data_IF_721739148000
#
_entry.id   IF_721739148000
#
_cell.length_a   1.000
_cell.length_b   1.000
_cell.length_c   1.000
_cell.angle_alpha   90.00
_cell.angle_beta   90.00
_cell.angle_gamma   90.00
#
_symmetry.space_group_name_H-M   'P 1'
#
loop_
_entity.id
_entity.type
_entity.pdbx_description
1 polymer ?
#
# COMPACT_ATOMS: atom_id res chain seq x y z
N UNK A 1 33.18 -18.04 -8.79
CA UNK A 1 33.98 -17.87 -8.18
C UNK A 1 34.72 -18.69 -7.62
N UNK A 2 35.78 -19.71 -7.99
CA UNK A 2 35.68 -21.27 -7.25
C UNK A 2 37.10 -20.98 -5.87
N UNK A 3 36.20 -21.25 -4.83
CA UNK A 3 37.48 -21.90 -3.40
C UNK A 3 37.87 -22.98 -3.53
N UNK A 4 39.54 -23.09 -3.45
CA UNK A 4 40.29 -24.49 -3.42
C UNK A 4 40.46 -24.41 -2.25
N UNK A 5 39.90 -25.74 -1.44
CA UNK A 5 40.11 -25.80 0.03
C UNK A 5 40.74 -26.90 0.18
N UNK A 6 41.74 -27.30 0.80
CA UNK A 6 42.63 -28.30 1.08
C UNK A 6 42.05 -28.79 2.96
N UNK A 7 41.50 -29.67 3.13
CA UNK A 7 41.12 -29.74 4.54
C UNK A 7 40.90 -31.61 5.01
N UNK A 8 41.63 -31.58 6.36
CA UNK A 8 41.46 -32.69 6.79
C UNK A 8 40.55 -34.04 6.89
N UNK A 9 41.02 -35.08 6.33
CA UNK A 9 39.84 -36.40 6.64
C UNK A 9 40.37 -37.05 7.70
N UNK A 10 39.77 -37.26 8.66
CA UNK A 10 39.54 -37.86 9.53
C UNK A 10 38.98 -39.30 9.39
N UNK A 11 39.26 -40.46 10.27
CA UNK A 11 38.39 -42.03 10.26
C UNK A 11 38.53 -41.85 11.74
N UNK A 12 37.33 -42.35 12.48
CA UNK A 12 36.89 -42.89 13.57
C UNK A 12 37.23 -43.92 13.73
N UNK A 13 38.24 -44.11 14.63
CA UNK A 13 38.70 -45.80 15.44
C UNK A 13 37.51 -46.53 16.67
N UNK A 14 36.86 -45.88 17.20
CA UNK A 14 35.60 -46.46 17.50
C UNK A 14 34.70 -47.38 16.86
N UNK A 15 34.78 -48.37 17.06
CA UNK A 15 33.82 -49.15 16.32
C UNK A 15 32.34 -49.42 16.53
N UNK A 16 31.99 -48.72 17.59
CA UNK A 16 30.71 -48.32 18.48
C UNK A 16 30.01 -47.23 17.12
N UNK A 17 31.12 -46.11 16.76
CA UNK A 17 30.53 -45.05 16.37
C UNK A 17 29.76 -45.22 14.60
N UNK A 18 28.94 -44.89 14.59
CA UNK A 18 27.91 -44.89 13.22
C UNK A 18 28.97 -43.85 12.31
N UNK A 19 29.75 -43.14 12.55
CA UNK A 19 30.21 -42.22 11.83
C UNK A 19 31.78 -42.61 11.62
N UNK A 20 32.51 -43.48 10.54
CA UNK A 20 33.37 -43.77 10.33
C UNK A 20 34.66 -42.73 9.60
N UNK A 21 33.75 -41.78 8.66
CA UNK A 21 35.05 -40.87 8.52
C UNK A 21 34.35 -39.62 7.97
N UNK A 22 35.27 -38.44 8.87
CA UNK A 22 34.04 -37.08 8.36
C UNK A 22 35.22 -36.08 8.22
N UNK A 23 34.92 -34.74 7.46
CA UNK A 23 36.42 -34.19 7.12
C UNK A 23 36.22 -32.91 7.47
N UNK A 24 37.32 -32.58 8.44
CA UNK A 24 37.09 -31.08 9.07
C UNK A 24 37.05 -30.02 8.52
N UNK A 25 35.95 -29.25 9.35
CA UNK A 25 35.25 -28.45 9.35
C UNK A 25 35.52 -27.14 9.93
N UNK A 26 36.47 -26.16 9.27
CA UNK A 26 37.04 -25.13 9.45
C UNK A 26 35.85 -23.81 9.79
N UNK A 27 36.13 -23.86 11.60
CA UNK A 27 34.99 -22.79 11.87
C UNK A 27 34.96 -21.18 11.07
N UNK A 28 33.77 -21.26 10.68
CA UNK A 28 33.02 -19.69 10.20
C UNK A 28 33.53 -19.96 8.65
N UNK A 29 33.96 -20.75 7.90
CA UNK A 29 34.16 -20.94 6.39
C UNK A 29 33.55 -21.85 6.16
N UNK A 30 33.26 -23.62 6.51
CA UNK A 30 32.66 -24.60 6.44
C UNK A 30 31.76 -25.09 6.79
N UNK A 31 30.43 -26.01 6.35
CA UNK A 31 29.54 -26.39 7.23
C UNK A 31 29.65 -28.12 6.46
N UNK A 32 29.19 -28.83 6.93
CA UNK A 32 28.48 -30.18 6.38
C UNK A 32 27.82 -29.87 5.58
N UNK A 33 28.32 -30.69 4.71
CA UNK A 33 27.74 -30.93 3.21
C UNK A 33 27.23 -29.68 1.93
N UNK A 34 28.07 -28.51 2.56
CA UNK A 34 27.84 -27.26 2.38
C UNK A 34 28.81 -27.38 0.90
N UNK A 35 27.91 -27.03 -0.12
CA UNK A 35 28.71 -26.80 -1.32
C UNK A 35 29.42 -25.05 -1.55
N UNK A 36 29.16 -24.31 -0.13
CA UNK A 36 29.28 -22.82 -0.07
C UNK A 36 29.80 -22.26 1.17
N UNK A 37 30.92 -21.28 0.95
CA UNK A 37 30.91 -20.93 2.41
C UNK A 37 30.36 -20.35 2.91
N UNK A 38 29.96 -20.14 4.56
CA UNK A 38 29.63 -19.44 5.58
C UNK A 38 29.52 -18.43 5.10
N UNK A 39 30.07 -17.44 4.79
CA UNK A 39 30.50 -15.87 4.24
C UNK A 39 29.46 -15.45 2.87
N UNK A 40 29.17 -17.07 2.01
CA UNK A 40 28.48 -16.99 1.19
C UNK A 40 27.21 -17.01 0.69
N UNK A 41 27.16 -17.92 1.83
CA UNK A 41 25.29 -18.48 2.48
C UNK A 41 25.30 -17.12 3.72
N UNK A 42 25.59 -16.24 4.19
CA UNK A 42 25.16 -15.03 4.67
C UNK A 42 24.23 -14.13 3.86
N UNK A 43 25.69 -13.83 2.78
CA UNK A 43 24.94 -13.01 1.40
C UNK A 43 24.15 -13.40 1.07
N UNK A 44 24.34 -14.76 0.33
CA UNK A 44 23.02 -15.25 -0.02
C UNK A 44 21.21 -15.47 0.63
N UNK A 45 21.71 -15.25 1.76
CA UNK A 45 20.71 -15.15 2.92
C UNK A 45 19.89 -13.42 2.86
N UNK A 46 20.83 -12.29 3.21
CA UNK A 46 20.59 -11.26 2.59
C UNK A 46 20.19 -10.67 1.71
N UNK A 47 20.80 -10.92 0.64
CA UNK A 47 20.07 -10.88 -0.55
C UNK A 47 18.45 -11.40 -1.15
N UNK A 48 18.54 -12.67 -0.24
CA UNK A 48 17.34 -13.07 -0.23
C UNK A 48 15.99 -12.67 0.53
N UNK A 49 16.57 -12.04 2.33
CA UNK A 49 15.56 -10.74 2.47
C UNK A 49 15.34 -10.03 2.00
N UNK A 50 16.17 -9.19 1.04
CA UNK A 50 16.01 -7.83 0.29
C UNK A 50 15.13 -7.98 -0.62
N UNK A 51 15.50 -9.07 -1.81
CA UNK A 51 14.88 -8.98 -3.00
C UNK A 51 13.90 -10.68 -2.85
N UNK A 52 13.78 -11.38 -2.01
CA UNK A 52 13.20 -12.19 -1.75
C UNK A 52 13.37 -13.63 -3.23
N UNK A 53 12.79 -14.46 -3.52
CA UNK A 53 13.40 -15.55 -4.19
C UNK A 53 13.67 -15.92 -5.77
N UNK A 54 12.97 -15.30 -6.52
CA UNK A 54 13.63 -14.85 -8.05
C UNK A 54 14.43 -13.83 -8.30
N UNK A 55 14.14 -12.50 -7.89
CA UNK A 55 15.05 -11.76 -8.03
C UNK A 55 16.25 -11.78 -7.24
N UNK A 56 16.53 -12.23 -5.73
CA UNK A 56 17.51 -12.55 -5.50
C UNK A 56 18.52 -14.03 -5.91
N UNK A 57 18.02 -14.72 -6.67
CA UNK A 57 18.48 -15.93 -7.76
C UNK A 57 19.17 -15.10 -8.70
N UNK A 58 18.36 -14.16 -9.67
CA UNK A 58 19.09 -13.73 -10.87
C UNK A 58 20.46 -12.56 -9.93
N UNK A 59 20.07 -11.33 -8.71
CA UNK A 59 21.01 -11.27 -7.87
C UNK A 59 22.78 -12.03 -7.76
N UNK A 60 22.46 -13.51 -7.40
CA UNK A 60 23.21 -14.47 -7.39
C UNK A 60 24.29 -14.73 -8.13
N UNK A 61 23.69 -14.59 -9.46
CA UNK A 61 23.87 -15.11 -10.46
C UNK A 61 25.16 -13.86 -10.99
N UNK A 62 24.60 -12.97 -10.83
CA UNK A 62 25.99 -11.74 -10.89
C UNK A 62 26.80 -11.83 -9.99
N UNK A 63 26.77 -12.48 -9.16
CA UNK A 63 28.08 -13.10 -7.74
C UNK A 63 28.58 -13.83 -8.49
N UNK A 64 28.33 -14.62 -9.47
CA UNK A 64 28.45 -15.73 -9.69
C UNK A 64 28.52 -17.21 -8.83
N UNK A 65 27.56 -16.87 -8.39
CA UNK A 65 26.95 -17.63 -6.90
C UNK A 65 25.36 -18.22 -7.94
N UNK A 66 25.33 -18.73 -8.59
CA UNK A 66 24.34 -19.67 -9.27
C UNK A 66 23.57 -20.69 -8.37
N UNK A 67 22.32 -20.03 -7.99
CA UNK A 67 21.09 -20.49 -7.02
C UNK A 67 19.95 -20.78 -7.50
N UNK A 68 18.94 -21.59 -7.50
CA UNK A 68 17.05 -21.41 -7.09
C UNK A 68 16.64 -20.30 -6.32
N UNK A 69 15.53 -19.59 -6.78
CA UNK A 69 14.76 -19.50 -6.00
C UNK A 69 14.22 -20.14 -4.67
N UNK A 70 14.03 -21.76 -4.79
CA UNK A 70 13.78 -22.13 -3.70
C UNK A 70 15.38 -21.93 -2.92
N UNK A 71 16.29 -22.37 -3.46
CA UNK A 71 17.76 -22.65 -2.16
C UNK A 71 17.71 -20.73 -1.25
N UNK A 72 17.16 -19.69 -2.17
CA UNK A 72 17.24 -18.19 -1.60
C UNK A 72 16.24 -18.64 -0.47
N UNK A 73 15.24 -18.67 -0.86
CA UNK A 73 14.20 -18.84 0.33
C UNK A 73 14.53 -19.67 1.39
N UNK A 74 14.64 -21.31 0.85
CA UNK A 74 16.24 -22.06 2.51
C UNK A 74 16.67 -21.37 3.06
N UNK A 75 17.31 -20.57 2.19
CA UNK A 75 18.63 -19.89 2.71
C UNK A 75 17.66 -18.53 3.92
N UNK A 76 16.68 -17.61 3.37
CA UNK A 76 15.46 -16.88 4.76
C UNK A 76 15.37 -17.99 6.02
N UNK A 77 14.46 -18.79 5.30
CA UNK A 77 13.82 -19.42 6.49
C UNK A 77 15.02 -20.37 6.89
N UNK A 78 15.86 -20.33 6.70
CA UNK A 78 17.07 -20.92 8.19
C UNK A 78 17.88 -19.85 8.70
N UNK A 79 17.25 -18.39 8.62
CA UNK A 79 17.71 -17.95 9.21
C UNK A 79 17.23 -17.69 11.01
N UNK A 80 17.86 -17.66 11.92
CA UNK A 80 17.55 -17.62 13.28
C UNK A 80 16.10 -16.67 13.41
N UNK A 81 15.52 -16.94 14.09
CA UNK A 81 14.67 -16.01 14.94
C UNK A 81 14.98 -14.74 15.33
N UNK A 82 15.12 -13.14 14.99
CA UNK A 82 15.26 -11.93 16.25
C UNK A 82 14.87 -12.27 17.49
N UNK A 83 16.29 -12.12 18.27
CA UNK A 83 15.29 -12.40 20.01
C UNK A 83 13.98 -10.96 20.25
N UNK A 84 13.15 -11.33 20.70
CA UNK A 84 12.00 -10.34 21.34
C UNK A 84 12.83 -9.65 21.92
N UNK A 85 12.83 -8.08 21.45
CA UNK A 85 13.16 -6.99 22.12
C UNK A 85 12.12 -6.34 22.97
N UNK A 86 12.53 -5.48 24.31
CA UNK A 86 11.23 -5.17 25.08
C UNK A 86 11.13 -3.97 24.34
N UNK A 87 10.07 -4.14 24.14
CA UNK A 87 8.92 -3.19 22.77
C UNK A 87 8.79 -1.95 24.24
N UNK A 88 8.95 -0.73 23.60
CA UNK A 88 8.52 0.35 24.49
C UNK A 88 7.62 1.32 23.58
N UNK A 89 7.83 1.39 22.32
CA UNK A 89 7.22 2.25 21.29
C UNK A 89 6.73 1.53 20.08
N UNK A 90 5.27 1.25 20.03
CA UNK A 90 4.87 0.92 19.20
C UNK A 90 4.10 1.39 18.22
N UNK A 91 4.57 1.03 16.68
CA UNK A 91 3.71 1.65 15.61
C UNK A 91 2.72 0.18 14.93
N UNK A 92 1.37 1.14 14.79
CA UNK A 92 0.55 -0.26 14.03
C UNK A 92 -0.83 0.55 12.99
N UNK A 93 -0.11 0.19 12.25
CA UNK A 93 -0.67 0.60 10.62
C UNK A 93 -1.25 -0.90 10.28
N UNK A 94 -2.33 -0.40 9.36
CA UNK A 94 -2.76 -1.51 8.28
C UNK A 94 -1.62 -1.72 6.77
N UNK A 95 -1.22 -2.94 6.61
CA UNK A 95 -0.92 -3.53 5.80
C UNK A 95 -1.58 -4.20 4.53
N UNK A 96 -1.73 -3.78 3.17
CA UNK A 96 -2.46 -5.01 2.31
C UNK A 96 -1.82 -6.15 1.63
N UNK A 97 -1.76 -7.23 2.25
CA UNK A 97 -1.19 -8.77 1.70
C UNK A 97 -1.91 -8.51 -0.19
N UNK A 98 -2.88 -8.56 -0.01
CA UNK A 98 -3.76 -8.21 -1.57
C UNK A 98 -4.57 -6.91 -1.18
N UNK A 99 -4.31 -6.01 -1.44
CA UNK A 99 -4.68 -4.73 -2.26
C UNK A 99 -6.44 -4.86 -2.33
N UNK A 100 -6.96 -4.30 -1.85
CA UNK A 100 -8.86 -4.29 -1.77
C UNK A 100 -9.54 -5.72 -1.61
N UNK A 101 -8.54 -6.19 -1.11
CA UNK A 101 -9.17 -7.67 -0.67
C UNK A 101 -8.79 -8.09 0.79
N UNK A 102 -7.48 -8.42 1.32
CA UNK A 102 -6.71 -9.11 1.92
C UNK A 102 -5.88 -7.89 3.23
N UNK A 103 -6.28 -7.54 3.94
CA UNK A 103 -5.72 -6.52 4.39
C UNK A 103 -5.58 -7.13 6.51
N UNK A 104 -4.26 -6.94 6.95
CA UNK A 104 -3.88 -7.38 8.40
C UNK A 104 -2.97 -6.17 8.99
N UNK A 105 -3.22 -6.88 10.36
CA UNK A 105 -2.22 -4.95 10.81
C UNK A 105 -0.35 -5.26 11.21
N UNK A 106 0.42 -4.38 10.56
CA UNK A 106 1.26 -4.54 10.90
C UNK A 106 1.84 -3.46 12.48
N UNK A 107 2.63 -4.90 12.65
CA UNK A 107 3.45 -3.85 14.21
C UNK A 107 4.83 -3.44 13.93
N UNK A 108 5.16 -2.42 14.08
CA UNK A 108 6.37 -2.06 14.17
C UNK A 108 7.11 -1.32 15.38
N UNK A 109 8.31 -1.65 15.77
CA UNK A 109 9.18 -1.15 16.64
C UNK A 109 9.59 0.55 16.16
N UNK A 110 9.10 1.49 16.81
CA UNK A 110 9.17 2.95 16.45
C UNK A 110 10.62 3.21 16.90
N UNK A 111 11.14 2.90 17.54
CA UNK A 111 12.53 3.36 18.40
C UNK A 111 13.37 2.51 16.93
N UNK A 112 13.33 1.45 16.95
CA UNK A 112 14.48 0.67 15.80
C UNK A 112 13.98 0.56 14.30
N UNK A 113 12.92 1.23 14.00
CA UNK A 113 12.04 1.60 12.88
C UNK A 113 12.31 -0.26 12.17
N UNK A 114 11.90 -1.34 13.02
CA UNK A 114 11.95 -2.33 12.24
C UNK A 114 10.63 -3.23 12.69
N UNK A 115 9.90 -4.02 11.12
CA UNK A 115 8.79 -4.80 12.06
C UNK A 115 8.58 -5.67 13.19
N UNK A 116 8.33 -5.41 14.08
CA UNK A 116 7.99 -6.83 15.15
C UNK A 116 7.01 -7.84 14.66
N UNK A 117 5.98 -7.82 14.10
CA UNK A 117 5.01 -8.59 14.05
C UNK A 117 3.74 -8.20 12.54
N UNK A 118 3.10 -9.36 12.08
CA UNK A 118 2.24 -9.30 11.08
C UNK A 118 0.87 -10.05 11.62
N UNK A 119 -0.19 -9.41 11.95
CA UNK A 119 -1.40 -9.97 12.46
C UNK A 119 -2.44 -10.35 11.04
N UNK A 120 -3.04 -11.32 11.76
CA UNK A 120 -3.81 -11.74 10.34
C UNK A 120 -4.98 -10.92 9.92
N UNK A 121 -5.54 -9.96 10.37
CA UNK A 121 -6.35 -9.23 10.10
C UNK A 121 -6.49 -7.58 10.62
N UNK A 122 -7.38 -6.63 10.65
CA UNK A 122 -7.45 -5.42 11.03
C UNK A 122 -8.48 -4.87 12.24
N UNK A 123 -8.93 -6.44 13.26
CA UNK A 123 -9.49 -6.79 14.31
C UNK A 123 -8.87 -5.64 15.70
N UNK A 124 -10.24 -5.38 16.26
CA UNK A 124 -10.19 -4.69 17.71
C UNK A 124 -9.50 -5.69 18.30
N UNK A 125 -9.97 -6.64 18.64
CA UNK A 125 -9.47 -7.75 19.42
C UNK A 125 -8.31 -8.42 18.90
N UNK A 126 -7.76 -8.94 17.85
CA UNK A 126 -6.34 -9.54 17.59
C UNK A 126 -4.93 -8.71 17.73
N UNK A 127 -5.67 -6.99 17.88
CA UNK A 127 -4.70 -6.10 17.88
C UNK A 127 -4.18 -6.10 19.86
N UNK A 128 -5.77 -5.91 20.69
CA UNK A 128 -5.82 -5.89 21.97
C UNK A 128 -4.99 -7.22 22.17
N UNK A 129 -5.27 -8.60 21.77
CA UNK A 129 -4.78 -9.78 22.06
C UNK A 129 -3.00 -9.52 22.73
N UNK A 130 -2.61 -9.19 21.44
CA UNK A 130 -1.03 -9.15 20.58
C UNK A 130 -0.48 -7.98 22.07
N UNK A 131 -1.35 -7.04 22.26
CA UNK A 131 -0.78 -5.80 22.69
C UNK A 131 -0.98 -6.35 24.43
N UNK A 132 -1.72 -6.66 24.53
CA UNK A 132 -1.45 -7.01 25.94
C UNK A 132 -0.79 -8.46 26.43
N UNK A 133 0.27 -9.08 25.66
CA UNK A 133 1.21 -10.09 25.70
C UNK A 133 2.53 -9.18 25.75
N UNK A 134 2.65 -8.07 25.27
CA UNK A 134 3.49 -7.16 25.47
C UNK A 134 3.57 -5.95 26.26
N UNK A 135 3.51 -6.16 28.05
CA UNK A 135 3.10 -5.15 28.76
C UNK A 135 4.14 -4.00 28.98
N UNK A 136 5.48 -4.53 28.53
CA UNK A 136 6.44 -3.04 28.42
C UNK A 136 5.94 -1.85 27.33
N UNK A 137 4.79 -1.81 26.60
CA UNK A 137 4.34 -1.01 25.96
C UNK A 137 4.08 0.23 26.62
N UNK A 138 4.56 1.67 26.06
CA UNK A 138 4.13 2.67 26.76
C UNK A 138 3.79 3.75 25.83
N UNK A 139 3.76 3.15 24.65
CA UNK A 139 3.56 4.41 23.65
C UNK A 139 3.05 3.50 22.57
N UNK A 140 1.75 3.78 22.19
CA UNK A 140 0.87 3.03 20.63
C UNK A 140 0.88 4.11 19.41
N UNK A 141 1.71 4.66 18.81
CA UNK A 141 1.50 5.11 17.52
C UNK A 141 0.79 4.57 16.37
N UNK A 142 -0.41 4.94 16.23
CA UNK A 142 -1.41 4.50 15.63
C UNK A 142 -1.83 5.21 14.04
N UNK A 143 -2.46 5.23 13.38
CA UNK A 143 -3.13 6.21 12.06
C UNK A 143 -4.65 6.31 13.10
N UNK A 144 -5.57 6.96 12.43
CA UNK A 144 -6.69 7.44 13.18
C UNK A 144 -8.17 6.81 12.55
N UNK A 145 -7.70 5.63 12.22
CA UNK A 145 -8.75 4.04 12.32
C UNK A 145 -9.36 3.89 14.12
N UNK A 146 -10.87 3.57 14.34
CA UNK A 146 -11.35 3.99 15.48
C UNK A 146 -11.03 2.21 15.88
N UNK A 147 -10.81 1.40 15.37
CA UNK A 147 -10.42 -0.02 15.73
C UNK A 147 -9.37 -0.13 15.94
N UNK A 148 -8.24 0.22 15.94
CA UNK A 148 -6.97 0.62 16.59
C UNK A 148 -6.73 1.21 18.05
N UNK A 149 -7.46 2.23 17.68
CA UNK A 149 -7.90 3.20 19.06
C UNK A 149 -8.92 2.57 19.79
N UNK A 150 -9.22 1.46 20.01
CA UNK A 150 -9.69 0.45 20.70
C UNK A 150 -9.31 -0.33 20.88
N UNK A 151 -8.57 -1.46 20.40
CA UNK A 151 -7.88 -2.56 20.62
C UNK A 151 -6.08 -2.07 21.53
N UNK A 152 -5.69 -0.76 21.22
CA UNK A 152 -4.65 -0.24 22.28
C UNK A 152 -5.32 0.29 23.71
N UNK A 153 -6.78 0.73 23.51
CA UNK A 153 -7.54 1.34 25.22
C UNK A 153 -7.93 -0.40 25.97
N UNK A 154 -7.59 -1.49 25.18
CA UNK A 154 -8.15 -2.66 25.59
C UNK A 154 -6.60 -3.83 26.31
N UNK A 155 -5.81 -3.42 24.63
CA UNK A 155 -4.45 -4.21 25.15
C UNK A 155 -3.88 -3.47 26.26
N UNK A 156 -3.51 -2.40 25.75
CA UNK A 156 -2.38 -1.54 26.38
C UNK A 156 -2.74 -0.47 27.11
N UNK A 157 -3.94 -0.30 28.48
CA UNK A 157 -4.45 0.64 28.95
C UNK A 157 -3.85 1.66 29.21
N UNK A 158 -2.66 1.62 29.87
CA UNK A 158 -1.86 2.35 30.53
C UNK A 158 -0.99 3.12 29.03
N UNK A 159 -0.64 2.61 28.16
CA UNK A 159 0.42 3.01 27.12
C UNK A 159 -0.67 4.30 26.76
N UNK A 160 0.20 5.62 26.48
CA UNK A 160 -0.26 7.07 25.58
C UNK A 160 -0.57 6.07 24.00
N UNK A 161 -1.43 6.50 23.61
CA UNK A 161 -1.84 6.56 22.47
C UNK A 161 -1.53 7.98 21.67
N UNK A 162 -0.71 7.92 20.95
CA UNK A 162 -0.10 9.08 19.45
C UNK A 162 -0.56 8.44 18.10
N UNK A 163 -1.22 9.81 17.69
CA UNK A 163 -1.82 10.11 15.81
C UNK A 163 0.19 9.78 14.85
N UNK A 164 -0.46 8.99 13.99
CA UNK A 164 1.03 8.92 13.48
C UNK A 164 1.38 10.28 12.61
N UNK A 165 2.75 10.52 12.59
CA UNK A 165 2.60 11.96 11.85
C UNK A 165 2.90 11.37 10.68
N UNK A 166 2.65 10.52 9.54
CA UNK A 166 2.80 10.68 7.97
C UNK A 166 1.08 10.66 7.98
N UNK A 167 0.41 10.26 8.64
CA UNK A 167 -1.04 10.57 8.04
C UNK A 167 -1.48 11.77 9.10
N UNK A 168 -1.24 12.13 9.67
CA UNK A 168 -1.27 13.72 9.82
C UNK A 168 -1.14 14.62 8.89
N UNK A 169 0.19 14.58 7.88
CA UNK A 169 0.57 15.73 6.84
C UNK A 169 -0.22 15.22 6.23
N UNK A 170 -0.46 14.16 5.70
CA UNK A 170 -1.00 13.39 4.53
C UNK A 170 -2.46 14.04 4.37
N UNK A 171 -3.22 14.14 5.63
CA UNK A 171 -4.68 14.29 6.10
C UNK A 171 -4.49 15.91 5.40
N UNK A 172 -3.53 16.55 6.42
CA UNK A 172 -3.37 18.18 5.87
C UNK A 172 -3.12 18.24 4.12
N UNK A 173 -2.36 17.80 3.73
CA UNK A 173 -2.27 18.03 1.90
C UNK A 173 -3.62 17.86 1.40
N UNK A 174 -3.61 16.80 1.50
CA UNK A 174 -5.06 16.71 0.91
C UNK A 174 -6.28 17.85 1.35
N UNK A 175 -6.40 17.84 2.28
CA UNK A 175 -6.89 19.30 2.86
C UNK A 175 -6.84 20.59 1.99
N UNK A 176 -5.15 20.88 2.25
CA UNK A 176 -4.87 21.78 1.27
C UNK A 176 -5.44 21.98 0.29
N UNK A 177 -5.10 20.69 -1.07
CA UNK A 177 -5.02 20.39 -2.22
C UNK A 177 -6.77 20.55 -2.37
N UNK A 178 -7.84 20.38 -1.34
CA UNK A 178 -8.93 20.12 -2.19
C UNK A 178 -9.29 21.73 -1.55
N UNK A 179 -9.00 22.50 -1.01
CA UNK A 179 -8.91 23.84 -0.81
C UNK A 179 -8.74 24.74 -1.76
N UNK A 180 -7.49 24.63 -2.17
CA UNK A 180 -7.06 25.31 -3.16
C UNK A 180 -7.89 24.75 -4.47
N UNK A 181 -8.25 23.89 -4.78
CA UNK A 181 -8.84 22.94 -5.84
C UNK A 181 -10.01 23.41 -6.06
N UNK A 182 -10.94 24.33 -4.69
CA UNK A 182 -11.84 24.65 -4.77
C UNK A 182 -12.14 26.14 -4.95
N UNK A 183 -11.02 27.12 -4.63
CA UNK A 183 -10.73 28.79 -4.52
C UNK A 183 -10.36 28.53 -5.58
N UNK A 184 -9.87 28.10 -6.65
CA UNK A 184 -8.95 27.80 -8.44
C UNK A 184 -9.43 29.24 -9.02
N UNK A 185 -10.31 29.31 -8.67
CA UNK A 185 -11.39 30.91 -9.81
C UNK A 185 -11.03 32.19 -8.84
N UNK A 186 -10.96 31.97 -7.40
CA UNK A 186 -10.47 32.96 -6.97
C UNK A 186 -8.72 33.41 -6.87
N UNK A 187 -8.03 32.42 -6.94
CA UNK A 187 -6.77 32.67 -7.19
C UNK A 187 -6.18 32.99 -8.99
N UNK A 188 -7.46 32.65 -9.87
CA UNK A 188 -7.12 33.08 -11.04
C UNK A 188 -7.12 34.65 -11.42
N UNK A 189 -8.14 35.04 -10.77
CA UNK A 189 -8.46 36.33 -10.69
C UNK A 189 -7.12 37.87 -10.43
N UNK A 190 -6.29 37.12 -9.68
CA UNK A 190 -4.94 37.60 -8.54
C UNK A 190 -3.90 37.08 -9.94
N UNK A 191 -3.70 36.51 -11.06
CA UNK A 191 -2.87 36.32 -11.68
C UNK A 191 -3.36 36.69 -13.38
N UNK A 192 -4.95 37.55 -13.47
CA UNK A 192 -5.21 38.04 -14.53
C UNK A 192 -5.08 39.19 -14.62
N UNK A 193 -4.54 40.04 -13.89
CA UNK A 193 -4.02 41.61 -13.83
C UNK A 193 -3.22 41.65 -15.47
N UNK A 194 -3.28 40.80 -15.90
CA UNK A 194 -2.13 41.05 -17.10
C UNK A 194 -1.80 40.43 -18.39
N UNK A 195 -3.15 40.27 -18.65
CA UNK A 195 -3.34 39.88 -20.25
C UNK A 195 -4.93 41.30 -20.79
N UNK A 196 -4.29 41.99 -21.95
CA UNK A 196 -5.48 42.62 -22.06
C UNK A 196 -6.77 41.60 -22.57
N UNK A 197 -7.99 42.19 -22.52
CA UNK A 197 -9.48 41.83 -22.53
C UNK A 197 -9.45 41.30 -24.25
N UNK A 198 -9.30 40.09 -24.50
CA UNK A 198 -10.08 39.80 -25.93
C UNK A 198 -11.33 39.75 -25.91
N UNK A 199 -12.24 40.20 -26.84
CA UNK A 199 -13.30 40.40 -26.93
C UNK A 199 -14.44 38.93 -26.64
N UNK A 200 -15.69 39.10 -25.78
CA UNK A 200 -16.31 37.37 -25.48
C UNK A 200 -16.62 36.74 -26.39
N UNK A 201 -16.49 35.92 -26.30
CA UNK A 201 -17.21 34.94 -27.66
C UNK A 201 -18.34 34.83 -26.69
N UNK A 202 -19.44 33.97 -27.52
CA UNK A 202 -20.61 34.01 -27.65
C UNK A 202 -20.39 32.58 -26.15
N UNK A 203 -21.43 32.84 -25.13
CA UNK A 203 -21.41 31.85 -23.44
C UNK A 203 -22.01 30.34 -24.16
N UNK A 204 -21.20 29.40 -24.56
CA UNK A 204 -21.70 28.12 -24.23
C UNK A 204 -21.99 28.06 -23.07
N UNK A 205 -23.28 27.45 -22.69
CA UNK A 205 -23.92 27.43 -21.21
C UNK A 205 -23.30 25.63 -21.33
N UNK A 206 -22.25 25.20 -21.17
CA UNK A 206 -22.36 24.07 -21.09
C UNK A 206 -20.77 23.73 -19.44
N UNK A 207 -21.65 22.62 -19.03
CA UNK A 207 -20.37 22.25 -18.21
C UNK A 207 -19.10 21.94 -18.82
N UNK A 208 -17.78 21.81 -17.91
CA UNK A 208 -16.57 21.68 -18.50
C UNK A 208 -16.31 19.96 -18.26
N UNK A 209 -17.86 19.15 -18.30
CA UNK A 209 -18.18 18.47 -18.29
C UNK A 209 -18.44 17.60 -19.15
N UNK A 210 -18.14 16.93 -20.35
CA UNK A 210 -19.45 16.47 -21.45
C UNK A 210 -20.06 15.37 -21.08
N UNK A 211 -21.56 15.22 -21.53
CA UNK A 211 -22.25 13.88 -21.34
C UNK A 211 -21.51 12.90 -21.72
N UNK A 212 -22.23 11.97 -20.97
CA UNK A 212 -20.99 10.62 -21.54
C UNK A 212 -19.95 9.92 -20.37
N UNK A 213 -19.63 11.04 -19.41
CA UNK A 213 -18.68 10.40 -18.77
C UNK A 213 -19.50 9.70 -17.44
N UNK A 214 -19.34 8.18 -17.44
CA UNK A 214 -19.83 7.54 -16.39
C UNK A 214 -20.18 7.75 -15.26
N UNK A 215 -18.93 8.35 -15.18
CA UNK A 215 -19.09 8.66 -13.37
C UNK A 215 -19.65 10.46 -13.30
N UNK A 216 -19.18 11.19 -14.02
CA UNK A 216 -19.74 12.25 -14.12
C UNK A 216 -21.40 12.22 -13.88
N UNK A 217 -22.28 11.13 -15.00
CA UNK A 217 -23.44 11.12 -15.22
C UNK A 217 -24.32 9.91 -13.92
N UNK A 218 -23.84 9.08 -13.32
CA UNK A 218 -23.83 9.10 -12.29
C UNK A 218 -23.61 9.77 -11.20
N UNK A 219 -23.01 10.86 -10.87
CA UNK A 219 -23.00 11.72 -9.72
C UNK A 219 -23.90 12.54 -10.27
N UNK A 220 -24.51 13.01 -11.22
CA UNK A 220 -25.84 14.07 -11.45
C UNK A 220 -26.76 12.92 -11.42
N UNK A 221 -27.30 11.89 -11.72
CA UNK A 221 -28.26 11.40 -11.88
C UNK A 221 -28.58 10.62 -9.89
N UNK A 222 -27.63 11.17 -9.04
CA UNK A 222 -27.63 10.33 -7.81
C UNK A 222 -27.68 11.85 -7.07
N UNK A 223 -27.31 13.02 -7.73
CA UNK A 223 -27.69 14.15 -7.30
C UNK A 223 -28.73 14.80 -7.32
N UNK A 224 -29.40 14.48 -8.40
CA UNK A 224 -30.75 14.93 -8.35
C UNK A 224 -31.78 13.65 -7.69
N UNK A 225 -31.58 12.53 -7.88
CA UNK A 225 -32.39 12.04 -7.13
C UNK A 225 -32.72 12.28 -5.74
N UNK A 226 -31.38 12.69 -4.92
CA UNK A 226 -31.14 13.07 -3.52
C UNK A 226 -31.76 14.75 -3.46
N UNK A 227 -31.93 15.27 -4.23
CA UNK A 227 -32.60 16.81 -4.26
C UNK A 227 -33.99 16.73 -4.44
N UNK A 228 -34.21 15.44 -5.32
CA UNK A 228 -36.00 15.52 -5.46
C UNK A 228 -36.53 15.09 -4.40
N UNK A 229 -35.93 14.16 -3.42
CA UNK A 229 -36.54 13.72 -2.27
C UNK A 229 -36.61 14.70 -1.01
N UNK A 230 -35.44 15.64 -0.98
CA UNK A 230 -35.35 16.42 -0.29
C UNK A 230 -36.40 17.64 -0.28
N UNK A 231 -36.89 17.89 -1.79
CA UNK A 231 -38.11 18.85 -2.17
C UNK A 231 -39.26 18.26 -1.98
N UNK A 232 -39.41 16.63 -1.49
CA UNK A 232 -40.50 15.87 -1.17
C UNK A 232 -40.59 15.81 0.17
N UNK A 233 -39.27 17.04 1.01
CA UNK A 233 -39.78 16.69 2.51
C UNK A 233 -39.18 15.74 3.35
N UNK A 234 -38.34 14.62 2.83
CA UNK A 234 -37.74 13.49 3.35
C UNK A 234 -36.37 13.79 3.95
N UNK A 235 -36.27 13.41 5.33
CA UNK A 235 -34.62 13.62 5.84
C UNK A 235 -33.99 13.50 5.46
N UNK A 236 -32.66 13.60 5.45
CA UNK A 236 -31.44 13.26 4.97
C UNK A 236 -31.07 11.60 5.46
N UNK A 237 -31.55 11.20 6.89
CA UNK A 237 -31.70 10.09 6.96
C UNK A 237 -32.60 8.74 6.20
N UNK A 238 -33.94 9.44 5.98
CA UNK A 238 -34.83 8.62 5.25
C UNK A 238 -33.89 8.30 4.18
N UNK A 239 -33.49 9.26 3.04
CA UNK A 239 -32.65 9.06 2.01
C UNK A 239 -31.79 8.11 2.25
N UNK A 240 -30.74 7.97 3.20
CA UNK A 240 -29.76 7.38 3.30
C UNK A 240 -30.75 5.79 3.45
N UNK A 241 -31.16 5.49 3.86
CA UNK A 241 -32.18 4.13 3.96
C UNK A 241 -33.11 3.89 2.75
N UNK A 242 -33.47 4.42 1.97
CA UNK A 242 -34.57 4.56 0.58
C UNK A 242 -32.91 4.41 -0.94
N UNK A 243 -32.01 4.92 -0.67
CA UNK A 243 -31.25 4.95 -1.53
C UNK A 243 -29.78 4.00 -1.39
N UNK A 244 -30.56 2.97 -0.13
CA UNK A 244 -28.69 2.80 0.08
C UNK A 244 -27.47 3.58 0.04
N UNK A 245 -27.23 4.64 0.27
CA UNK A 245 -26.51 5.70 0.54
C UNK A 245 -25.92 5.30 1.87
N UNK A 246 -24.31 5.88 2.04
CA UNK A 246 -24.16 6.32 3.50
C UNK A 246 -24.19 7.60 3.77
N UNK A 247 -24.61 7.89 5.22
CA UNK A 247 -25.23 9.57 5.34
C UNK A 247 -24.59 10.11 4.98
N UNK A 248 -23.26 9.87 4.82
CA UNK A 248 -22.00 11.09 4.85
C UNK A 248 -22.37 11.21 3.14
N UNK A 249 -22.53 10.40 2.12
CA UNK A 249 -22.49 10.53 1.02
C UNK A 249 -23.72 11.32 0.72
N UNK A 250 -24.94 11.05 1.05
CA UNK A 250 -26.35 11.98 1.16
C UNK A 250 -26.08 13.27 1.49
N UNK A 251 -25.50 13.39 2.53
CA UNK A 251 -25.16 14.67 3.25
C UNK A 251 -24.11 15.67 2.16
N UNK A 252 -23.26 15.25 1.76
CA UNK A 252 -22.25 15.73 0.51
C UNK A 252 -23.16 15.59 -0.22
N UNK A 253 -23.95 15.55 -0.95
CA UNK A 253 -25.03 15.62 -2.68
C UNK A 253 -26.21 16.63 -2.10
N UNK A 254 -26.61 16.59 -0.53
CA UNK A 254 -27.56 17.27 -0.38
C UNK A 254 -27.19 18.79 -0.21
N UNK A 255 -26.00 18.80 0.24
CA UNK A 255 -24.87 20.16 0.86
C UNK A 255 -24.42 20.63 -0.78
N UNK A 256 -24.27 20.19 -1.82
CA UNK A 256 -23.87 20.79 -2.86
C UNK A 256 -25.03 21.47 -3.78
N UNK A 257 -24.75 22.37 -3.89
CA UNK A 257 -25.90 23.23 -4.77
C UNK A 257 -25.79 22.18 -6.41
N UNK A 258 -24.95 22.89 -7.10
CA UNK A 258 -24.93 21.69 -8.40
C UNK A 258 -23.63 20.52 -8.24
N UNK A 259 -24.24 19.66 -8.79
CA UNK A 259 -23.62 18.12 -9.31
C UNK A 259 -21.81 18.65 -9.42
N UNK A 260 -21.49 19.56 -10.27
CA UNK A 260 -20.62 19.74 -10.79
C UNK A 260 -19.29 20.47 -9.57
N UNK A 261 -20.12 20.58 -8.18
CA UNK A 261 -19.15 21.24 -7.43
C UNK A 261 -18.50 19.83 -6.53
N UNK A 262 -19.21 18.47 -6.76
CA UNK A 262 -18.56 17.05 -6.14
C UNK A 262 -17.25 17.24 -7.24
N UNK A 263 -17.26 17.37 -8.03
CA UNK A 263 -15.87 17.02 -9.23
C UNK A 263 -14.33 17.56 -8.38
N UNK A 264 -14.05 17.45 -7.27
CA UNK A 264 -12.83 17.65 -6.73
C UNK A 264 -11.68 16.66 -6.70
N UNK A 265 -10.53 17.32 -6.74
CA UNK A 265 -9.37 16.43 -6.69
C UNK A 265 -8.85 15.61 -7.75
N UNK A 266 -8.83 13.93 -7.82
CA UNK A 266 -8.03 13.50 -8.62
C UNK A 266 -8.89 13.56 -10.11
N UNK A 267 -10.52 14.02 -10.00
CA UNK A 267 -11.11 14.23 -11.09
C UNK A 267 -10.30 15.80 -11.66
N UNK A 268 -9.79 16.54 -11.22
CA UNK A 268 -9.70 17.31 -12.25
C UNK A 268 -8.94 16.69 -13.46
N UNK A 269 -9.23 16.99 -14.50
CA UNK A 269 -8.62 16.34 -15.82
C UNK A 269 -7.06 17.23 -15.59
N UNK A 270 -6.37 16.64 -14.79
CA UNK A 270 -5.22 16.06 -14.81
C UNK A 270 -4.81 15.39 -16.38
N UNK A 271 -3.98 16.38 -17.45
CA UNK A 271 -3.94 15.70 -18.77
C UNK A 271 -3.24 14.16 -17.97
N UNK A 272 -3.27 13.03 -18.20
CA UNK A 272 -2.81 11.84 -18.12
C UNK A 272 -2.36 11.32 -19.37
N UNK A 273 -1.08 10.21 -18.96
CA UNK A 273 -0.75 9.82 -20.46
C UNK A 273 -1.58 8.60 -21.05
N UNK A 274 -2.58 8.80 -20.89
CA UNK A 274 -3.59 8.00 -21.50
C UNK A 274 -4.43 8.92 -22.08
N UNK A 275 -4.50 10.38 -22.58
CA UNK A 275 -5.82 11.49 -22.34
C UNK A 275 -5.75 11.24 -23.83
N UNK A 276 -4.34 10.95 -24.96
CA UNK A 276 -4.02 11.36 -26.24
C UNK A 276 -4.21 9.51 -26.76
N UNK A 277 -4.70 8.78 -25.70
CA UNK A 277 -5.62 7.32 -26.66
C UNK A 277 -6.37 6.68 -26.30
N UNK A 278 -7.20 8.22 -26.18
CA UNK A 278 -8.65 8.44 -25.12
C UNK A 278 -9.74 7.70 -26.55
N UNK A 279 -9.35 8.15 -27.20
CA UNK A 279 -10.64 8.51 -28.65
C UNK A 279 -10.24 6.81 -29.55
N UNK A 280 -9.03 6.43 -29.41
CA UNK A 280 -8.57 5.06 -29.83
C UNK A 280 -9.18 3.70 -28.86
N UNK A 281 -9.17 4.05 -27.46
CA UNK A 281 -9.65 2.84 -26.31
C UNK A 281 -11.35 3.12 -26.38
N UNK A 282 -12.13 4.26 -26.32
CA UNK A 282 -13.29 4.29 -26.97
C UNK A 282 -13.57 3.35 -28.42
N UNK A 283 -13.06 3.69 -29.31
CA UNK A 283 -13.26 2.93 -30.73
C UNK A 283 -12.99 1.20 -29.86
N UNK A 284 -12.48 0.89 -29.90
CA UNK A 284 -11.69 -0.72 -29.38
C UNK A 284 -12.83 -1.26 -28.12
N UNK A 285 -13.18 -0.28 -27.14
CA UNK A 285 -14.26 -0.59 -26.43
C UNK A 285 -15.56 -1.00 -26.95
N UNK A 286 -16.48 0.15 -27.82
CA UNK A 286 -16.97 0.14 -28.67
C UNK A 286 -17.29 -1.44 -29.81
N UNK A 287 -15.93 -2.14 -30.55
CA UNK A 287 -15.88 -3.07 -30.98
C UNK A 287 -15.81 -4.09 -30.23
N UNK A 288 -15.70 -3.99 -28.72
CA UNK A 288 -16.12 -5.31 -28.10
C UNK A 288 -14.52 -5.52 -27.15
N UNK A 289 -13.62 -5.30 -27.55
CA UNK A 289 -12.49 -5.35 -26.73
C UNK A 289 -12.57 -4.63 -25.43
N UNK A 290 -12.30 -5.64 -24.36
CA UNK A 290 -12.59 -5.04 -22.96
C UNK A 290 -11.09 -5.89 -21.84
N UNK A 291 -10.40 -6.44 -23.09
CA UNK A 291 -9.22 -6.73 -22.49
C UNK A 291 -8.32 -5.61 -22.46
N UNK A 292 -7.38 -5.37 -21.08
CA UNK A 292 -6.94 -4.34 -20.80
C UNK A 292 -5.58 -4.63 -21.24
N UNK A 293 -4.57 -5.66 -21.50
CA UNK A 293 -3.50 -6.42 -21.74
C UNK A 293 -3.65 -5.80 -23.34
N UNK A 294 -4.55 -6.80 -23.58
CA UNK A 294 -4.40 -6.20 -25.24
C UNK A 294 -4.17 -4.78 -25.55
N UNK A 295 -5.14 -4.03 -25.12
CA UNK A 295 -5.44 -2.65 -25.21
C UNK A 295 -3.73 -1.68 -25.00
N UNK A 296 -3.24 -2.77 -23.91
CA UNK A 296 -1.93 -2.15 -23.51
C UNK A 296 -1.03 -2.08 -24.52
N UNK A 297 -1.11 -3.38 -24.96
CA UNK A 297 -0.16 -3.61 -26.24
C UNK A 297 -0.29 -3.14 -27.10
N UNK A 298 -1.51 -2.40 -27.65
CA UNK A 298 -2.08 -2.05 -29.04
C UNK A 298 -1.10 -0.39 -28.48
N UNK A 299 -1.41 0.48 -27.30
CA UNK A 299 -0.86 1.43 -26.93
C UNK A 299 0.48 1.62 -27.23
N UNK A 300 1.44 0.87 -26.72
CA UNK A 300 2.76 0.68 -26.66
C UNK A 300 3.25 0.61 -28.32
N UNK A 301 2.34 0.09 -29.15
CA UNK A 301 2.48 -0.08 -30.63
C UNK A 301 2.29 1.27 -31.58
N UNK A 302 1.31 2.05 -30.97
CA UNK A 302 1.34 3.52 -31.19
C UNK A 302 1.69 4.16 -30.69
N UNK A 303 2.61 4.48 -29.31
CA UNK A 303 3.72 5.39 -28.90
C UNK A 303 3.69 5.19 -27.47
#
# INVERSE_FOLDING_TARGET
MVLRLRVRRFTCEDVSCGRRTFVEQVAGLTRRYSQRTERMRSVLADVGLALAGRAGARLADVFGARISRNTVLRLVDSLPEPQPQVLRVVGVDEYAMRKGRVYGTVLVDVETRRPVDLLPDREAGTAAAWLAEHPGIEVVCRDRAPFFAEGARIGAPTAVQVADRFHLWRNLGEAAERCVSRHRSCLRVTFTESVPEKAPAPAESGSPWPTGHRFADRTRAKHVAVHALLAAGHSRRSIQRQLGMTYRTVQRLADAARPEDLFQGQWQNRKTKLDDFKPYLHERWAEGCTNAWTLWEEIKTHG
#
